data_IF_583807928852
#
_entry.id   IF_583807928852
#
_cell.length_a   1.000
_cell.length_b   1.000
_cell.length_c   1.000
_cell.angle_alpha   90.00
_cell.angle_beta   90.00
_cell.angle_gamma   90.00
#
_symmetry.space_group_name_H-M   'P 1'
#
loop_
_entity.id
_entity.type
_entity.pdbx_description
1 polymer ?
#
# COMPACT_ATOMS: atom_id res chain seq x y z
N UNK A 1 -39.28 -38.57 -11.45
CA UNK A 1 -37.90 -37.78 -11.97
C UNK A 1 -37.95 -36.56 -11.91
N UNK A 2 -38.38 -35.99 -12.88
CA UNK A 2 -38.40 -34.66 -13.13
C UNK A 2 -38.33 -33.42 -12.49
N UNK A 3 -39.07 -33.58 -11.18
CA UNK A 3 -39.48 -32.78 -10.54
C UNK A 3 -38.40 -33.03 -9.38
N UNK A 4 -38.06 -34.06 -8.78
CA UNK A 4 -36.95 -34.06 -7.62
C UNK A 4 -35.39 -33.25 -8.08
N UNK A 5 -35.21 -33.20 -9.18
CA UNK A 5 -34.58 -33.00 -10.22
C UNK A 5 -34.24 -31.10 -10.16
N UNK A 6 -35.62 -30.72 -10.30
CA UNK A 6 -35.73 -29.04 -10.13
C UNK A 6 -35.93 -28.57 -8.38
N UNK A 7 -36.25 -29.02 -7.77
CA UNK A 7 -36.29 -28.78 -6.01
C UNK A 7 -34.80 -29.05 -5.70
N UNK A 8 -33.71 -29.64 -6.38
CA UNK A 8 -32.27 -30.04 -6.32
C UNK A 8 -31.78 -28.72 -6.55
N UNK A 9 -31.77 -28.58 -7.63
CA UNK A 9 -30.82 -27.79 -8.48
C UNK A 9 -31.49 -26.46 -7.74
N UNK A 10 -32.52 -26.13 -7.16
CA UNK A 10 -33.11 -24.55 -6.65
C UNK A 10 -32.72 -24.69 -5.51
N UNK A 11 -32.58 -25.64 -4.76
CA UNK A 11 -32.02 -25.50 -3.15
C UNK A 11 -30.37 -25.16 -2.74
N UNK A 12 -29.70 -25.97 -4.38
CA UNK A 12 -28.31 -25.85 -4.55
C UNK A 12 -28.03 -24.00 -4.79
N UNK A 13 -28.73 -23.49 -5.77
CA UNK A 13 -28.69 -22.12 -5.88
C UNK A 13 -28.86 -21.00 -4.90
N UNK A 14 -29.66 -21.28 -4.25
CA UNK A 14 -30.00 -20.88 -2.94
C UNK A 14 -29.11 -20.62 -1.98
N UNK A 15 -28.25 -21.96 -1.64
CA UNK A 15 -27.41 -22.02 -0.91
C UNK A 15 -25.94 -21.84 -1.62
N UNK A 16 -25.90 -21.36 -2.33
CA UNK A 16 -24.83 -21.00 -2.97
C UNK A 16 -24.74 -19.17 -3.48
N UNK A 17 -25.91 -18.76 -2.71
CA UNK A 17 -26.46 -17.25 -2.80
C UNK A 17 -26.33 -16.87 -1.47
N UNK A 18 -26.16 -17.48 -0.46
CA UNK A 18 -26.02 -17.46 0.69
C UNK A 18 -24.33 -17.33 1.31
N UNK A 19 -23.74 -18.36 0.57
CA UNK A 19 -22.10 -18.49 0.32
C UNK A 19 -21.33 -17.27 0.32
N UNK A 20 -22.04 -16.50 -1.05
CA UNK A 20 -21.67 -15.26 -1.53
C UNK A 20 -21.78 -14.39 -0.95
N UNK A 21 -22.76 -14.17 0.43
CA UNK A 21 -22.66 -12.93 1.25
C UNK A 21 -22.10 -12.59 2.42
N UNK A 22 -20.99 -13.87 2.28
CA UNK A 22 -20.28 -13.77 3.40
C UNK A 22 -19.19 -12.95 3.82
N UNK A 23 -18.81 -12.14 2.76
CA UNK A 23 -17.61 -11.81 2.40
C UNK A 23 -17.57 -10.45 3.14
N UNK A 24 -17.64 -9.63 3.57
CA UNK A 24 -17.87 -8.38 4.40
C UNK A 24 -17.54 -8.21 5.60
N UNK A 25 -16.85 -8.34 6.24
CA UNK A 25 -16.59 -7.95 8.08
C UNK A 25 -16.96 -6.19 8.02
N UNK A 26 -17.72 -5.72 8.04
CA UNK A 26 -18.03 -4.47 8.68
C UNK A 26 -17.42 -4.31 9.87
N UNK A 27 -16.77 -3.34 9.80
CA UNK A 27 -15.92 -3.08 11.51
C UNK A 27 -16.82 -2.44 12.08
N UNK A 28 -16.93 -3.12 13.78
CA UNK A 28 -17.48 -2.70 14.61
C UNK A 28 -18.17 -1.32 14.65
N UNK A 29 -19.23 -0.64 14.96
CA UNK A 29 -19.57 0.60 14.85
C UNK A 29 -18.99 1.07 16.59
N UNK A 30 -17.89 1.56 17.20
CA UNK A 30 -16.86 1.62 17.82
C UNK A 30 -17.55 2.78 18.09
N UNK A 31 -17.20 3.40 19.35
CA UNK A 31 -18.20 4.60 19.90
C UNK A 31 -16.86 5.61 20.12
N UNK A 32 -17.32 6.93 18.95
CA UNK A 32 -16.64 8.09 18.28
C UNK A 32 -16.11 8.63 20.29
N UNK A 33 -16.53 8.16 21.04
CA UNK A 33 -16.09 8.87 22.16
C UNK A 33 -14.66 8.94 22.80
N UNK A 34 -13.93 7.78 22.55
CA UNK A 34 -12.88 7.51 22.56
C UNK A 34 -11.89 7.16 22.01
N UNK A 35 -11.91 7.72 20.36
CA UNK A 35 -11.53 8.09 19.27
C UNK A 35 -10.43 9.70 19.48
N UNK A 36 -9.17 9.46 19.11
CA UNK A 36 -8.09 10.73 19.03
C UNK A 36 -8.10 11.44 17.89
N UNK A 37 -8.61 12.27 17.00
CA UNK A 37 -7.96 12.36 15.98
C UNK A 37 -6.65 13.35 15.37
N UNK A 38 -5.44 12.70 15.09
CA UNK A 38 -4.30 13.20 15.25
C UNK A 38 -4.19 14.29 13.86
N UNK A 39 -3.20 15.36 13.38
CA UNK A 39 -3.10 15.39 12.19
C UNK A 39 -1.82 14.57 11.62
N UNK A 40 -1.37 14.50 10.54
CA UNK A 40 -0.09 14.17 9.62
C UNK A 40 0.45 14.81 9.10
N UNK A 41 1.78 15.11 8.62
CA UNK A 41 2.24 16.26 8.33
C UNK A 41 3.65 15.41 7.43
N UNK A 42 3.94 14.90 6.47
CA UNK A 42 4.97 14.56 5.88
C UNK A 42 5.76 15.77 4.97
N UNK A 43 6.70 16.23 5.45
CA UNK A 43 7.73 17.00 4.70
C UNK A 43 8.96 16.47 3.85
N UNK A 44 8.60 16.44 2.32
CA UNK A 44 9.33 15.60 1.30
C UNK A 44 10.74 16.45 1.34
N UNK A 45 11.41 17.49 1.81
CA UNK A 45 12.90 17.39 2.30
C UNK A 45 13.58 16.90 3.02
N UNK A 46 12.77 15.66 3.49
CA UNK A 46 13.66 15.49 5.06
C UNK A 46 13.74 13.80 3.93
N UNK A 47 13.32 13.26 2.74
CA UNK A 47 13.48 12.13 2.67
C UNK A 47 14.57 12.18 2.21
N UNK A 48 15.43 11.46 2.71
CA UNK A 48 17.06 10.68 1.94
C UNK A 48 16.94 9.73 1.27
N UNK A 49 17.75 9.94 0.36
CA UNK A 49 17.74 9.27 -0.76
C UNK A 49 19.07 7.72 -0.50
N UNK A 50 18.38 6.82 0.62
CA UNK A 50 18.94 5.76 0.84
C UNK A 50 18.59 4.40 -0.22
N UNK A 51 18.99 4.79 -1.45
CA UNK A 51 19.06 3.83 -2.68
C UNK A 51 19.73 2.61 -1.91
N UNK A 52 21.13 2.77 -1.91
CA UNK A 52 22.32 1.98 -1.66
C UNK A 52 22.37 2.00 0.05
N UNK A 53 22.75 0.87 0.40
CA UNK A 53 23.48 0.81 1.71
C UNK A 53 24.52 2.13 2.30
N UNK A 54 24.23 2.80 1.93
CA UNK A 54 25.21 4.29 2.45
C UNK A 54 24.63 5.26 1.18
N UNK A 55 24.48 6.36 2.12
CA UNK A 55 24.09 7.62 1.82
C UNK A 55 25.12 8.17 1.43
N UNK A 56 24.65 8.63 -0.32
CA UNK A 56 25.81 9.69 -1.18
C UNK A 56 25.09 10.88 -1.26
N UNK A 57 25.91 11.82 -0.89
CA UNK A 57 25.37 13.06 -0.95
C UNK A 57 25.96 13.78 -3.05
N UNK A 58 26.46 12.94 -3.19
CA UNK A 58 26.90 13.58 -4.61
C UNK A 58 25.69 12.87 -6.10
N UNK A 59 24.45 11.82 -5.39
CA UNK A 59 23.33 11.38 -5.88
C UNK A 59 22.71 12.20 -5.78
N UNK A 60 21.93 12.89 -7.01
CA UNK A 60 20.72 14.23 -6.84
C UNK A 60 19.71 12.98 -6.50
N UNK A 61 19.01 13.76 -5.31
CA UNK A 61 17.99 13.14 -4.81
C UNK A 61 16.54 13.49 -6.02
N UNK A 62 16.12 12.29 -6.33
CA UNK A 62 15.01 12.11 -7.20
C UNK A 62 14.21 12.85 -6.69
N UNK A 63 13.26 13.86 -7.63
CA UNK A 63 12.05 14.90 -7.24
C UNK A 63 11.06 14.18 -6.63
N UNK A 64 11.11 14.33 -5.30
CA UNK A 64 9.81 13.55 -5.01
C UNK A 64 8.74 14.44 -4.55
N UNK A 65 7.73 14.35 -5.56
CA UNK A 65 6.11 15.48 -5.57
C UNK A 65 5.27 14.15 -5.56
N UNK A 66 4.75 13.51 -4.50
CA UNK A 66 3.85 12.71 -4.58
C UNK A 66 2.73 13.51 -4.58
N UNK A 67 1.39 12.84 -5.60
CA UNK A 67 0.20 13.75 -5.20
C UNK A 67 -0.73 13.29 -4.11
N UNK A 68 -0.55 12.22 -3.58
CA UNK A 68 -1.00 11.36 -2.49
C UNK A 68 -0.43 10.62 -1.49
N UNK A 69 -0.28 10.48 0.06
CA UNK A 69 0.25 9.31 0.52
C UNK A 69 -0.92 8.31 1.03
N UNK A 70 -0.52 7.14 1.18
CA UNK A 70 -1.47 6.20 2.23
C UNK A 70 -0.59 6.37 3.31
N UNK A 71 -1.12 6.29 4.42
CA UNK A 71 -1.09 5.98 5.57
C UNK A 71 -1.53 5.22 6.79
N UNK A 72 -1.01 4.10 7.24
CA UNK A 72 -1.34 3.08 7.75
C UNK A 72 -0.90 2.82 9.07
N UNK A 73 -1.67 3.12 10.26
CA UNK A 73 -0.96 2.44 11.17
C UNK A 73 -1.68 1.28 12.14
N UNK A 74 -0.83 0.17 12.54
CA UNK A 74 -0.86 -1.06 12.80
C UNK A 74 -0.68 -1.23 14.36
N UNK A 75 -1.66 -1.86 14.90
CA UNK A 75 -1.55 -2.11 16.11
C UNK A 75 -0.71 -2.95 16.82
N UNK A 76 0.28 -2.61 17.55
CA UNK A 76 1.55 -3.13 17.74
C UNK A 76 1.60 -4.76 18.90
N UNK A 77 -0.51 -4.69 19.58
CA UNK A 77 -0.09 -5.38 20.17
C UNK A 77 -0.60 -7.35 19.39
N UNK A 78 -1.06 -6.76 18.14
CA UNK A 78 -1.83 -8.00 17.34
C UNK A 78 -1.57 -7.84 15.83
N UNK A 79 -0.91 -6.49 15.31
CA UNK A 79 -0.20 -6.34 14.10
C UNK A 79 -2.01 -6.15 12.83
N UNK A 80 -2.61 -5.53 13.40
CA UNK A 80 -3.92 -5.64 12.74
C UNK A 80 -3.93 -3.83 12.28
N UNK A 81 -4.36 -3.59 11.42
CA UNK A 81 -4.75 -2.33 11.00
C UNK A 81 -6.00 -1.50 11.86
N UNK A 82 -5.58 -0.95 12.29
CA UNK A 82 -6.02 0.35 13.17
C UNK A 82 -6.81 1.33 12.61
N UNK A 83 -6.13 2.23 11.56
CA UNK A 83 -6.46 3.38 11.16
C UNK A 83 -5.89 2.95 9.68
N UNK A 84 -6.69 3.69 8.75
CA UNK A 84 -5.80 3.52 7.82
C UNK A 84 -6.79 5.35 7.11
N UNK A 85 -6.20 5.92 6.04
CA UNK A 85 -6.17 7.10 5.08
C UNK A 85 -5.23 7.65 3.73
N UNK A 86 -6.04 8.35 2.92
CA UNK A 86 -4.90 8.73 2.24
C UNK A 86 -5.09 10.39 2.20
N UNK A 87 -3.37 10.87 2.30
CA UNK A 87 -3.21 12.60 2.75
C UNK A 87 -3.16 12.91 1.71
N UNK A 88 -3.99 14.12 1.02
CA UNK A 88 -3.70 14.99 -0.18
C UNK A 88 -3.50 16.17 -0.45
N UNK A 89 -3.72 16.83 1.37
CA UNK A 89 -3.79 18.08 0.97
C UNK A 89 -2.27 18.68 1.05
N UNK A 90 -1.95 19.20 -0.28
CA UNK A 90 -0.21 19.63 -0.22
C UNK A 90 -0.46 20.85 -0.15
N UNK A 91 0.68 21.09 0.77
CA UNK A 91 0.72 22.55 1.11
C UNK A 91 2.26 22.83 0.75
N UNK A 92 2.46 24.63 0.64
CA UNK A 92 4.19 24.74 0.55
C UNK A 92 4.41 25.53 1.37
N UNK A 93 4.88 25.25 2.72
CA UNK A 93 5.56 26.20 3.88
C UNK A 93 6.53 27.27 3.37
N UNK A 94 6.65 28.38 4.52
CA UNK A 94 7.40 29.60 3.83
C UNK A 94 9.00 29.34 3.41
N UNK A 95 8.97 28.43 3.51
CA UNK A 95 10.61 28.19 3.04
C UNK A 95 10.59 27.01 1.89
N UNK A 96 9.21 27.70 1.31
CA UNK A 96 9.52 26.70 -0.17
C UNK A 96 9.50 25.07 -0.30
N UNK A 97 9.22 24.62 1.10
CA UNK A 97 8.95 22.92 1.44
C UNK A 97 7.29 22.31 0.93
N UNK A 98 7.58 21.38 0.18
CA UNK A 98 6.22 20.55 0.04
C UNK A 98 6.25 20.25 1.20
N UNK A 99 4.58 20.21 1.51
CA UNK A 99 4.30 18.94 2.95
C UNK A 99 2.79 18.29 2.06
N UNK A 100 2.91 17.05 2.28
CA UNK A 100 1.49 16.45 2.53
C UNK A 100 0.82 16.33 3.91
N UNK A 101 -0.66 17.01 4.06
CA UNK A 101 -1.29 16.99 5.28
C UNK A 101 -2.54 16.12 4.99
N UNK A 102 -2.88 15.55 6.33
CA UNK A 102 -4.58 14.63 6.28
C UNK A 102 -4.79 14.93 8.13
N UNK A 103 -5.80 14.19 8.20
CA UNK A 103 -5.99 13.75 9.69
C UNK A 103 -7.07 12.31 9.95
N UNK A 104 -6.35 11.57 10.57
CA UNK A 104 -7.07 10.13 11.06
C UNK A 104 -7.13 10.32 12.52
N UNK A 105 -8.50 9.48 12.20
CA UNK A 105 -8.92 9.15 13.89
C UNK A 105 -8.36 8.08 14.38
N UNK A 106 -8.25 7.71 15.46
CA UNK A 106 -7.36 6.74 15.84
C UNK A 106 -7.81 6.09 17.25
N UNK A 107 -7.92 5.45 18.40
CA UNK A 107 -7.51 5.38 19.61
C UNK A 107 -6.34 5.22 19.82
N UNK A 108 -6.71 5.85 21.47
CA UNK A 108 -4.86 6.17 22.02
C UNK A 108 -4.41 4.65 21.95
N UNK A 109 -3.00 4.15 21.34
CA UNK A 109 -2.23 3.09 22.14
C UNK A 109 -0.91 3.20 21.30
N UNK A 110 -0.06 1.89 21.09
CA UNK A 110 0.87 1.79 20.70
C UNK A 110 0.86 1.42 18.95
N UNK A 111 1.48 2.04 17.96
CA UNK A 111 1.48 1.70 16.88
C UNK A 111 2.17 1.99 16.15
N UNK A 112 2.74 0.87 14.98
CA UNK A 112 3.95 0.92 13.44
C UNK A 112 2.95 1.41 12.69
N UNK A 113 3.62 2.45 11.61
CA UNK A 113 3.34 3.25 11.07
C UNK A 113 3.77 3.16 9.66
N UNK A 114 3.18 2.79 8.48
CA UNK A 114 3.44 2.92 6.99
C UNK A 114 3.00 3.98 6.74
N UNK A 115 4.29 4.77 5.70
CA UNK A 115 3.54 5.74 4.79
C UNK A 115 4.39 5.77 3.44
N UNK A 116 3.55 5.40 2.61
CA UNK A 116 3.74 5.55 1.44
C UNK A 116 3.71 5.98 -0.35
N UNK A 117 3.87 6.78 -1.08
CA UNK A 117 3.84 7.47 -2.27
C UNK A 117 2.33 6.58 -3.09
N UNK A 118 1.37 6.61 -2.82
CA UNK A 118 -0.16 6.23 -3.84
C UNK A 118 0.00 6.86 -4.89
N UNK A 119 -0.66 6.14 -6.09
CA UNK A 119 -0.93 6.42 -7.25
C UNK A 119 0.65 6.64 -8.07
N UNK A 120 1.58 5.89 -7.86
CA UNK A 120 2.81 5.97 -9.02
C UNK A 120 2.13 4.83 -10.36
N UNK A 121 2.76 5.27 -10.87
CA UNK A 121 3.01 4.67 -12.70
C UNK A 121 3.19 2.79 -12.51
N UNK A 122 4.60 2.97 -11.97
CA UNK A 122 5.48 1.74 -11.94
C UNK A 122 5.58 0.90 -11.44
N UNK A 123 5.24 1.36 -9.62
CA UNK A 123 5.48 0.81 -8.54
C UNK A 123 4.11 -0.03 -7.93
N UNK A 124 3.93 -1.16 -7.56
CA UNK A 124 2.51 -1.78 -6.83
C UNK A 124 3.16 -2.12 -5.25
N UNK A 125 2.13 -1.74 -4.74
CA UNK A 125 1.96 -2.38 -2.84
C UNK A 125 1.44 -3.74 -3.30
N UNK A 126 2.16 -4.62 -2.50
CA UNK A 126 1.28 -6.17 -2.38
C UNK A 126 1.22 -5.81 -0.64
N UNK A 127 0.39 -6.73 -0.31
CA UNK A 127 0.47 -7.28 1.32
C UNK A 127 0.55 -6.25 2.44
N UNK A 128 0.15 -5.25 1.87
CA UNK A 128 0.07 -3.63 2.74
C UNK A 128 -0.46 -3.99 3.88
N UNK A 129 -1.46 -4.75 4.39
CA UNK A 129 -2.02 -4.70 4.88
C UNK A 129 -1.53 -5.86 6.42
N UNK A 130 -0.22 -6.20 5.96
CA UNK A 130 0.61 -6.44 7.29
C UNK A 130 2.47 -6.02 7.25
N UNK A 131 1.91 -5.19 8.44
CA UNK A 131 3.37 -4.36 8.12
C UNK A 131 4.81 -5.20 7.78
N UNK A 132 5.22 -6.06 8.68
CA UNK A 132 6.36 -6.72 7.97
C UNK A 132 6.20 -7.39 6.71
N UNK A 133 5.04 -7.49 5.77
CA UNK A 133 5.49 -7.93 4.77
C UNK A 133 5.15 -7.30 3.39
N UNK A 134 4.81 -6.16 3.82
CA UNK A 134 4.55 -5.14 3.12
C UNK A 134 5.64 -4.73 2.08
N UNK A 135 5.16 -4.57 0.13
CA UNK A 135 6.65 -4.65 -0.52
C UNK A 135 6.15 -3.71 -1.44
N UNK A 136 6.99 -3.51 -1.90
CA UNK A 136 6.90 -2.41 -2.87
C UNK A 136 7.40 -3.51 -4.33
N UNK A 137 6.92 -3.04 -5.19
CA UNK A 137 7.55 -4.11 -6.45
C UNK A 137 7.44 -3.47 -8.16
N UNK A 138 7.60 -3.82 -8.75
CA UNK A 138 6.96 -3.39 -10.60
C UNK A 138 6.33 -5.24 -11.34
N UNK A 139 6.21 -4.67 -12.21
CA UNK A 139 5.55 -5.42 -13.21
C UNK A 139 6.79 -6.18 -14.11
N UNK A 140 6.87 -7.50 -13.79
CA UNK A 140 8.04 -8.27 -14.58
C UNK A 140 7.83 -8.00 -16.27
N UNK A 141 8.67 -7.67 -16.79
CA UNK A 141 9.00 -7.37 -18.07
C UNK A 141 8.28 -8.31 -18.77
N UNK A 142 7.26 -8.01 -20.01
CA UNK A 142 6.94 -9.20 -20.69
C UNK A 142 7.50 -9.90 -21.41
N UNK A 143 7.57 -11.15 -21.40
CA UNK A 143 8.51 -12.01 -22.09
C UNK A 143 9.19 -12.19 -23.42
N UNK A 144 8.14 -11.42 -24.49
CA UNK A 144 8.33 -11.37 -25.99
C UNK A 144 9.44 -10.01 -25.62
N UNK A 145 9.63 -8.59 -24.82
CA UNK A 145 10.59 -7.81 -24.78
C UNK A 145 11.80 -8.68 -23.91
N UNK A 146 11.77 -9.43 -22.89
CA UNK A 146 12.64 -10.02 -22.09
C UNK A 146 13.48 -10.98 -23.12
N UNK A 147 12.54 -11.80 -23.53
CA UNK A 147 13.28 -12.10 -24.94
C UNK A 147 13.94 -11.61 -25.94
N UNK A 148 14.00 -10.61 -26.44
CA UNK A 148 14.64 -9.81 -27.49
C UNK A 148 15.91 -9.19 -26.98
N UNK A 149 16.06 -8.74 -25.46
CA UNK A 149 17.29 -8.77 -24.65
C UNK A 149 17.89 -9.74 -24.07
N UNK A 150 17.61 -10.61 -24.46
CA UNK A 150 18.59 -12.13 -23.95
C UNK A 150 19.38 -12.13 -24.88
N UNK A 151 20.46 -10.88 -24.78
CA UNK A 151 21.97 -11.00 -25.23
C UNK A 151 22.50 -12.33 -24.54
N UNK A 152 22.96 -13.18 -24.59
CA UNK A 152 23.81 -14.14 -23.93
C UNK A 152 24.62 -14.12 -23.11
N UNK A 153 23.88 -13.63 -21.75
CA UNK A 153 24.82 -13.40 -20.56
C UNK A 153 24.39 -15.14 -19.88
N UNK A 154 25.74 -15.50 -19.68
CA UNK A 154 25.40 -17.03 -18.69
C UNK A 154 25.29 -16.72 -17.77
N UNK A 155 24.07 -17.54 -16.72
CA UNK A 155 23.07 -17.42 -16.08
C UNK A 155 23.58 -17.26 -14.51
N UNK A 156 24.79 -16.50 -14.36
CA UNK A 156 24.92 -16.23 -13.16
C UNK A 156 25.96 -14.72 -12.91
N UNK A 157 25.26 -13.93 -13.95
CA UNK A 157 26.32 -12.14 -13.73
C UNK A 157 24.52 -11.77 -13.86
N UNK A 158 24.27 -10.72 -12.93
CA UNK A 158 23.87 -9.60 -12.81
C UNK A 158 24.32 -8.43 -13.07
N UNK A 159 23.43 -7.84 -14.11
CA UNK A 159 23.47 -6.71 -15.63
C UNK A 159 23.62 -5.67 -14.44
N UNK A 160 24.63 -5.23 -13.75
CA UNK A 160 24.54 -3.62 -13.07
C UNK A 160 24.33 -2.80 -14.61
N UNK A 161 23.19 -1.93 -14.59
CA UNK A 161 22.63 -0.83 -15.69
C UNK A 161 23.36 0.39 -15.13
N UNK A 162 24.27 0.65 -15.01
CA UNK A 162 24.78 2.00 -14.56
C UNK A 162 23.27 2.74 -16.07
N UNK A 163 23.57 4.37 -15.20
CA UNK A 163 22.62 5.43 -15.97
C UNK A 163 23.49 5.97 -17.50
#
# INVERSE_FOLDING_TARGET
MMEAAKHIIWTLSVMLGLLALGGCHRRPLEDPADYTSIRVKVNVKGILNVTCDVYNEKIPVPKIEPDAMHVIFFDKKDGSVAAETFITDVQTDADGVRSLNGSISIMPGTYKMLVYDFGTEATLIRDYYDYEKALAYTDPVPAMVANQFKTRVDDNQVLYGEP
#
